data_IF_724017372579
#
_entry.id   IF_724017372579
#
_cell.length_a   1.000
_cell.length_b   1.000
_cell.length_c   1.000
_cell.angle_alpha   90.00
_cell.angle_beta   90.00
_cell.angle_gamma   90.00
#
_symmetry.space_group_name_H-M   'P 1'
#
loop_
_entity.id
_entity.type
_entity.pdbx_description
1 polymer ?
#
# COMPACT_ATOMS: atom_id res chain seq x y z
N UNK A 1 51.16 -57.28 -87.48
CA UNK A 1 49.71 -56.87 -87.12
C UNK A 1 49.88 -57.23 -85.51
N UNK A 2 50.89 -58.13 -84.94
CA UNK A 2 51.23 -58.19 -83.29
C UNK A 2 51.04 -57.03 -82.45
N UNK A 3 52.43 -56.51 -82.63
CA UNK A 3 52.23 -54.73 -81.79
C UNK A 3 51.45 -54.11 -81.66
N UNK A 4 50.66 -53.81 -82.41
CA UNK A 4 49.13 -53.09 -82.49
C UNK A 4 47.93 -53.36 -81.79
N UNK A 5 47.94 -54.90 -81.69
CA UNK A 5 47.12 -55.51 -80.91
C UNK A 5 47.13 -55.71 -79.42
N UNK A 6 48.55 -55.46 -79.12
CA UNK A 6 49.34 -55.24 -77.93
C UNK A 6 48.77 -53.75 -76.99
N UNK A 7 49.47 -52.71 -77.98
CA UNK A 7 49.04 -51.75 -78.27
C UNK A 7 47.46 -51.18 -77.53
N UNK A 8 46.62 -51.61 -78.82
CA UNK A 8 45.19 -51.84 -77.95
C UNK A 8 44.70 -52.23 -76.63
N UNK A 9 45.00 -53.42 -76.36
CA UNK A 9 45.38 -54.37 -74.88
C UNK A 9 45.81 -53.36 -73.76
N UNK A 10 46.63 -53.13 -74.03
CA UNK A 10 47.47 -52.21 -72.68
C UNK A 10 46.64 -51.26 -72.48
N UNK A 11 46.00 -50.19 -73.63
CA UNK A 11 45.19 -48.85 -73.65
C UNK A 11 44.07 -49.39 -72.71
N UNK A 12 43.09 -50.59 -73.73
CA UNK A 12 42.21 -50.60 -72.58
C UNK A 12 42.40 -51.06 -71.25
N UNK A 13 43.29 -51.90 -71.23
CA UNK A 13 44.22 -51.86 -69.39
C UNK A 13 44.04 -50.80 -68.14
N UNK A 14 44.86 -50.16 -69.23
CA UNK A 14 45.37 -48.45 -68.55
C UNK A 14 43.82 -47.95 -68.44
N UNK A 15 42.83 -47.72 -69.61
CA UNK A 15 41.33 -46.89 -69.46
C UNK A 15 40.69 -47.67 -68.07
N UNK A 16 40.90 -48.85 -67.92
CA UNK A 16 40.25 -49.70 -66.48
C UNK A 16 40.66 -49.74 -65.69
N UNK A 17 41.51 -49.16 -65.28
CA UNK A 17 42.67 -48.60 -63.76
C UNK A 17 42.02 -47.46 -64.17
N UNK A 18 41.90 -46.56 -65.01
CA UNK A 18 41.29 -45.28 -64.71
C UNK A 18 40.27 -45.34 -64.13
N UNK A 19 39.24 -45.89 -64.74
CA UNK A 19 37.74 -46.29 -64.57
C UNK A 19 38.02 -46.81 -63.04
N UNK A 20 38.25 -47.76 -62.50
CA UNK A 20 38.43 -48.27 -61.72
C UNK A 20 38.44 -47.03 -60.17
N UNK A 21 39.99 -46.26 -60.66
CA UNK A 21 40.11 -45.05 -59.89
C UNK A 21 39.37 -43.82 -60.12
N UNK A 22 38.50 -43.67 -60.84
CA UNK A 22 37.63 -42.68 -61.24
C UNK A 22 36.33 -43.52 -60.38
N UNK A 23 36.07 -44.62 -60.44
CA UNK A 23 34.99 -45.16 -59.76
C UNK A 23 34.93 -45.12 -57.82
N UNK A 24 36.48 -45.45 -57.50
CA UNK A 24 36.66 -44.96 -55.93
C UNK A 24 36.41 -43.80 -55.75
N UNK A 25 37.31 -43.11 -56.68
CA UNK A 25 37.09 -41.68 -56.49
C UNK A 25 35.23 -41.02 -56.26
N UNK A 26 34.75 -41.19 -56.98
CA UNK A 26 33.22 -40.98 -56.92
C UNK A 26 32.49 -42.04 -55.52
N UNK A 27 32.65 -42.67 -55.45
CA UNK A 27 32.34 -43.69 -53.99
C UNK A 27 32.58 -42.65 -52.46
N UNK A 28 34.04 -42.46 -52.97
CA UNK A 28 34.24 -41.57 -51.57
C UNK A 28 34.21 -40.26 -51.70
N UNK A 29 33.64 -39.76 -52.62
CA UNK A 29 32.91 -38.19 -52.61
C UNK A 29 31.72 -38.63 -52.15
N UNK A 30 30.99 -39.80 -52.68
CA UNK A 30 29.78 -39.81 -52.51
C UNK A 30 29.07 -40.10 -50.99
N UNK A 31 30.39 -40.64 -50.49
CA UNK A 31 30.22 -40.96 -48.84
C UNK A 31 30.56 -39.67 -48.42
N UNK A 32 31.32 -39.16 -48.27
CA UNK A 32 31.56 -37.69 -47.66
C UNK A 32 30.47 -36.89 -48.17
N UNK A 33 29.70 -36.90 -49.13
CA UNK A 33 28.17 -35.93 -49.45
C UNK A 33 27.23 -36.04 -48.37
N UNK A 34 27.32 -37.93 -48.37
CA UNK A 34 25.94 -38.57 -47.31
C UNK A 34 26.27 -37.73 -46.45
N UNK A 35 27.87 -38.00 -45.52
CA UNK A 35 27.93 -37.46 -44.50
C UNK A 35 27.61 -36.03 -43.93
N UNK A 36 27.91 -35.05 -44.76
CA UNK A 36 27.58 -33.81 -44.88
C UNK A 36 26.30 -33.69 -45.42
N UNK A 37 25.74 -34.75 -45.81
CA UNK A 37 24.11 -34.08 -45.87
C UNK A 37 23.32 -34.35 -44.55
N UNK A 38 23.94 -35.62 -43.99
CA UNK A 38 23.62 -35.91 -42.54
C UNK A 38 23.88 -35.28 -41.71
N UNK A 39 24.97 -34.65 -41.32
CA UNK A 39 25.30 -33.34 -40.42
C UNK A 39 24.40 -32.21 -40.67
N UNK A 40 23.81 -31.99 -41.61
CA UNK A 40 23.47 -30.64 -41.87
C UNK A 40 22.35 -31.35 -41.41
N UNK A 41 21.11 -32.46 -41.36
CA UNK A 41 19.97 -32.85 -41.19
C UNK A 41 19.71 -32.60 -39.93
N UNK A 42 20.86 -32.89 -39.47
CA UNK A 42 21.11 -33.06 -37.40
C UNK A 42 21.05 -31.36 -37.22
N UNK A 43 21.95 -30.78 -37.54
CA UNK A 43 22.01 -29.66 -37.64
C UNK A 43 20.49 -28.44 -37.25
N UNK A 44 19.65 -28.78 -38.77
CA UNK A 44 18.59 -28.51 -39.34
C UNK A 44 17.59 -29.04 -37.65
N UNK A 45 17.25 -30.22 -37.68
CA UNK A 45 16.72 -30.57 -36.96
C UNK A 45 16.80 -30.10 -35.00
N UNK A 46 18.19 -29.90 -34.98
CA UNK A 46 18.51 -29.26 -33.83
C UNK A 46 17.98 -27.93 -33.59
N UNK A 47 18.29 -26.59 -34.93
CA UNK A 47 17.77 -25.33 -34.86
C UNK A 47 16.24 -25.57 -34.83
N UNK A 48 16.06 -26.11 -35.52
CA UNK A 48 14.30 -26.60 -35.35
C UNK A 48 13.70 -26.94 -33.78
N UNK A 49 14.17 -27.37 -33.37
CA UNK A 49 14.10 -28.10 -31.52
C UNK A 49 14.23 -26.17 -30.78
N UNK A 50 15.15 -26.05 -31.18
CA UNK A 50 15.54 -24.40 -30.34
C UNK A 50 15.07 -23.24 -30.98
N UNK A 51 14.38 -23.45 -32.08
CA UNK A 51 13.23 -22.29 -32.87
C UNK A 51 11.51 -22.72 -31.52
N UNK A 52 11.46 -23.43 -31.73
CA UNK A 52 10.41 -24.04 -31.04
C UNK A 52 10.64 -23.73 -29.85
N UNK A 53 11.48 -24.01 -29.09
CA UNK A 53 11.95 -23.81 -27.53
C UNK A 53 11.54 -22.07 -27.32
N UNK A 54 12.07 -21.28 -28.30
CA UNK A 54 12.06 -19.96 -28.35
C UNK A 54 11.18 -18.92 -28.69
N UNK A 55 10.03 -20.22 -29.34
CA UNK A 55 9.06 -19.54 -29.67
C UNK A 55 7.94 -19.75 -28.38
N UNK A 56 8.08 -20.45 -27.98
CA UNK A 56 7.18 -20.89 -26.95
C UNK A 56 7.71 -19.28 -25.83
N UNK A 57 8.73 -19.02 -25.12
CA UNK A 57 8.71 -18.08 -24.42
C UNK A 57 9.08 -16.95 -25.19
N UNK A 58 8.75 -16.67 -26.13
CA UNK A 58 8.42 -15.80 -27.13
C UNK A 58 6.85 -15.35 -26.73
N UNK A 59 5.81 -16.40 -27.04
CA UNK A 59 4.46 -16.16 -27.08
C UNK A 59 3.99 -15.61 -25.21
N UNK A 60 4.98 -16.36 -24.32
CA UNK A 60 4.92 -16.11 -23.19
C UNK A 60 5.56 -14.49 -22.64
N UNK A 61 6.51 -14.17 -22.81
CA UNK A 61 6.59 -12.51 -22.88
C UNK A 61 5.84 -11.76 -23.99
N UNK A 62 4.79 -12.21 -24.75
CA UNK A 62 4.31 -11.17 -25.29
C UNK A 62 3.26 -11.08 -24.63
N UNK A 63 1.98 -12.05 -23.62
CA UNK A 63 1.45 -12.27 -23.01
C UNK A 63 1.86 -11.65 -21.36
N UNK A 64 3.09 -11.54 -20.86
CA UNK A 64 3.35 -10.78 -19.74
C UNK A 64 3.33 -9.12 -20.45
N UNK A 65 3.91 -8.70 -21.44
CA UNK A 65 3.51 -7.13 -21.93
C UNK A 65 2.79 -7.09 -21.79
N UNK A 66 1.25 -8.02 -22.64
CA UNK A 66 0.04 -7.40 -22.57
C UNK A 66 -0.58 -7.14 -20.90
N UNK A 67 -0.44 -7.86 -20.61
CA UNK A 67 -0.98 -7.80 -19.08
C UNK A 67 0.07 -6.90 -18.08
N UNK A 68 1.19 -6.66 -18.60
CA UNK A 68 1.42 -5.56 -17.69
C UNK A 68 0.33 -4.26 -18.30
N UNK A 69 0.55 -3.93 -19.46
CA UNK A 69 -0.01 -2.85 -20.17
C UNK A 69 -1.39 -2.78 -19.98
N UNK A 70 -2.36 -3.81 -19.86
CA UNK A 70 -3.69 -4.19 -18.95
C UNK A 70 -3.65 -3.41 -17.55
N UNK A 71 -2.96 -4.03 -16.80
CA UNK A 71 -2.96 -3.57 -15.80
C UNK A 71 -2.68 -2.34 -15.49
N UNK A 72 -1.64 -1.77 -16.22
CA UNK A 72 -1.33 -0.26 -16.23
C UNK A 72 -2.13 0.65 -16.94
N UNK A 73 -3.24 0.33 -17.28
CA UNK A 73 -4.31 0.99 -18.17
C UNK A 73 -5.67 1.03 -17.21
N UNK A 74 -5.68 -0.22 -15.97
CA UNK A 74 -6.56 -0.16 -15.19
C UNK A 74 -6.05 0.31 -14.21
N UNK A 75 -4.91 0.73 -13.39
CA UNK A 75 -4.52 1.25 -12.03
C UNK A 75 -4.69 3.38 -13.16
N UNK A 76 -4.41 3.34 -14.45
CA UNK A 76 -4.81 4.50 -14.57
C UNK A 76 -6.02 5.70 -14.55
N UNK A 77 -6.89 4.28 -14.57
CA UNK A 77 -8.43 4.79 -15.13
C UNK A 77 -8.92 4.81 -13.27
N UNK A 78 -7.87 4.03 -12.40
CA UNK A 78 -8.89 4.12 -10.85
C UNK A 78 -7.67 4.99 -9.86
N UNK A 79 -6.55 5.82 -10.89
CA UNK A 79 -5.77 6.64 -9.96
C UNK A 79 -6.68 7.60 -8.98
N UNK A 80 -7.55 8.17 -10.20
CA UNK A 80 -8.30 9.23 -9.53
C UNK A 80 -9.52 9.37 -8.38
N UNK A 81 -9.85 8.06 -8.36
CA UNK A 81 -10.36 7.74 -7.61
C UNK A 81 -9.78 7.04 -5.80
N UNK A 82 -8.52 6.53 -6.10
CA UNK A 82 -7.75 6.53 -4.79
C UNK A 82 -7.60 7.69 -4.42
N UNK A 83 -6.96 8.63 -5.40
CA UNK A 83 -7.10 10.10 -4.33
C UNK A 83 -8.09 10.63 -4.03
N UNK A 84 -8.81 10.75 -4.28
CA UNK A 84 -10.49 11.21 -4.17
C UNK A 84 -10.71 10.67 -2.81
N UNK A 85 -10.49 9.29 -2.61
CA UNK A 85 -10.53 8.43 -1.22
C UNK A 85 -10.30 8.94 -0.08
N UNK A 86 -8.87 9.10 -0.54
CA UNK A 86 -7.65 9.49 0.60
C UNK A 86 -7.86 11.07 1.04
N UNK A 87 -7.85 12.21 -0.01
CA UNK A 87 -8.35 13.16 0.49
C UNK A 87 -9.30 13.54 0.77
N UNK A 88 -10.69 12.59 1.09
CA UNK A 88 -11.80 12.22 1.53
C UNK A 88 -11.28 11.82 3.05
N UNK A 89 -10.75 10.77 3.35
CA UNK A 89 -10.58 10.32 4.51
C UNK A 89 -9.50 11.31 5.14
N UNK A 90 -8.58 12.21 4.67
CA UNK A 90 -7.50 13.42 5.20
C UNK A 90 -8.55 14.02 5.63
N UNK A 91 -9.59 14.62 4.90
CA UNK A 91 -10.23 16.16 5.28
C UNK A 91 -11.23 15.56 6.49
N UNK A 92 -11.72 14.56 6.57
CA UNK A 92 -12.50 13.77 7.83
C UNK A 92 -11.91 13.80 9.05
N UNK A 93 -10.54 13.22 8.87
CA UNK A 93 -9.48 13.26 9.61
C UNK A 93 -9.19 14.60 10.85
N UNK A 94 -8.45 15.43 9.52
CA UNK A 94 -8.60 17.21 9.81
C UNK A 94 -9.94 17.79 10.30
N UNK A 95 -10.92 17.11 10.54
CA UNK A 95 -12.30 18.02 10.65
C UNK A 95 -12.76 17.36 12.51
N UNK A 96 -12.35 16.33 12.08
CA UNK A 96 -12.14 15.76 13.77
C UNK A 96 -10.93 16.26 14.76
N UNK A 97 -9.94 16.46 13.96
CA UNK A 97 -8.84 16.84 15.12
C UNK A 97 -8.71 18.54 15.10
N UNK A 98 -9.31 19.34 14.19
CA UNK A 98 -10.14 20.05 13.97
C UNK A 98 -11.14 20.86 15.00
N UNK A 99 -12.26 20.13 14.95
CA UNK A 99 -13.18 20.34 15.80
C UNK A 99 -12.63 19.89 17.19
N UNK A 100 -11.58 18.78 17.70
CA UNK A 100 -11.55 18.53 18.93
C UNK A 100 -10.08 19.52 19.62
N UNK A 101 -9.84 20.30 18.37
CA UNK A 101 -8.41 21.77 19.39
C UNK A 101 -9.64 22.47 19.73
N UNK A 102 -10.47 22.83 18.93
CA UNK A 102 -11.13 24.12 19.13
C UNK A 102 -12.15 23.94 20.11
N UNK A 103 -12.62 22.62 20.23
CA UNK A 103 -13.34 21.65 21.67
C UNK A 103 -12.47 22.10 22.95
N UNK A 104 -10.98 21.83 22.95
CA UNK A 104 -10.26 21.99 24.05
C UNK A 104 -10.11 23.27 24.19
N UNK A 105 -9.54 24.36 23.38
CA UNK A 105 -9.60 25.57 23.35
C UNK A 105 -10.47 26.33 23.85
N UNK A 106 -11.83 25.86 23.13
CA UNK A 106 -12.87 27.12 24.38
C UNK A 106 -12.91 26.47 25.65
N UNK A 107 -12.98 24.93 25.96
CA UNK A 107 -12.79 24.94 27.49
C UNK A 107 -11.74 25.35 28.22
N UNK A 108 -10.61 25.40 27.33
CA UNK A 108 -9.37 26.34 28.14
C UNK A 108 -9.47 27.67 28.37
N UNK A 109 -10.67 28.60 27.43
CA UNK A 109 -10.64 29.97 27.73
C UNK A 109 -11.85 30.03 28.82
N UNK A 110 -12.76 29.21 28.85
CA UNK A 110 -13.58 29.17 29.78
C UNK A 110 -12.95 28.75 30.71
N UNK A 111 -12.59 28.02 31.45
CA UNK A 111 -11.65 27.17 32.81
C UNK A 111 -10.71 28.52 32.75
N UNK A 112 -10.09 29.34 32.19
CA UNK A 112 -9.05 30.47 32.54
C UNK A 112 -10.03 31.52 33.28
N UNK A 113 -11.31 31.56 32.79
CA UNK A 113 -12.01 32.92 32.74
C UNK A 113 -12.62 32.96 34.29
N UNK A 114 -13.05 31.27 34.71
CA UNK A 114 -13.43 30.78 36.09
C UNK A 114 -12.43 30.92 36.92
N UNK A 115 -11.49 30.28 36.79
CA UNK A 115 -10.17 30.61 37.60
C UNK A 115 -9.52 32.14 38.24
N UNK A 116 -9.79 32.83 37.09
CA UNK A 116 -9.32 34.66 37.24
C UNK A 116 -9.93 34.95 38.19
N UNK A 117 -11.52 34.68 37.88
CA UNK A 117 -12.71 35.36 38.98
C UNK A 117 -12.71 34.49 39.73
N UNK A 118 -11.98 33.72 40.30
CA UNK A 118 -12.02 32.94 41.68
C UNK A 118 -10.90 33.18 42.71
N UNK A 119 -9.56 33.75 41.45
CA UNK A 119 -8.31 33.78 42.32
C UNK A 119 -8.34 35.65 42.83
N UNK A 120 -9.04 36.02 41.99
CA UNK A 120 -9.08 37.49 42.20
C UNK A 120 -10.06 37.71 43.15
N UNK A 121 -11.20 37.01 43.33
CA UNK A 121 -12.32 36.97 44.63
C UNK A 121 -11.84 36.81 46.33
N UNK A 122 -10.76 35.55 45.73
CA UNK A 122 -9.97 35.40 46.76
C UNK A 122 -8.61 36.29 47.58
N UNK A 123 -8.38 36.52 46.41
CA UNK A 123 -7.35 38.00 46.29
C UNK A 123 -7.46 38.88 47.08
N UNK A 124 -9.12 39.57 46.87
CA UNK A 124 -9.40 40.91 47.31
C UNK A 124 -10.08 40.26 49.07
N UNK A 125 -10.69 39.20 49.57
CA UNK A 125 -10.91 38.97 50.69
C UNK A 125 -9.69 38.97 51.66
N UNK A 126 -8.53 38.23 50.80
CA UNK A 126 -7.13 38.07 52.01
C UNK A 126 -6.78 39.62 51.60
N UNK A 127 -6.29 40.70 50.98
CA UNK A 127 -6.05 41.94 51.01
C UNK A 127 -6.48 42.63 51.95
N UNK A 128 -8.02 42.47 52.22
CA UNK A 128 -8.68 43.07 53.40
C UNK A 128 -8.93 42.59 54.74
N UNK A 129 -8.00 41.45 54.97
CA UNK A 129 -7.53 41.30 56.22
C UNK A 129 -8.57 39.59 56.74
N UNK A 130 -9.09 38.96 55.56
CA UNK A 130 -10.46 38.07 55.82
C UNK A 130 -9.57 37.05 55.96
N UNK A 131 -10.65 35.80 56.44
CA UNK A 131 -9.97 34.15 57.00
C UNK A 131 -10.09 33.50 55.83
N UNK A 132 -9.35 32.35 55.51
CA UNK A 132 -8.52 31.77 54.46
C UNK A 132 -10.46 30.79 54.01
N UNK A 133 -11.14 30.90 55.11
CA UNK A 133 -12.25 30.33 55.04
C UNK A 133 -13.30 31.21 54.49
N UNK A 134 -12.96 32.43 54.55
CA UNK A 134 -13.76 33.36 53.71
C UNK A 134 -13.39 33.68 52.31
N UNK A 135 -12.09 33.45 52.52
CA UNK A 135 -11.84 33.80 50.81
C UNK A 135 -11.81 32.64 49.79
N UNK A 136 -12.02 31.38 50.49
CA UNK A 136 -12.44 30.07 49.58
C UNK A 136 -13.95 29.98 49.47
N UNK A 137 -15.04 30.59 50.33
CA UNK A 137 -16.37 31.38 50.22
C UNK A 137 -16.15 31.90 48.79
N UNK A 138 -15.63 33.15 48.57
CA UNK A 138 -15.55 34.30 47.51
C UNK A 138 -15.51 33.66 46.42
N UNK A 139 -14.30 32.75 46.28
CA UNK A 139 -13.85 31.76 45.39
C UNK A 139 -15.23 31.46 44.46
N UNK A 140 -15.56 30.36 45.84
CA UNK A 140 -17.06 29.32 45.13
C UNK A 140 -17.65 30.53 44.22
N UNK A 141 -18.13 31.24 45.45
CA UNK A 141 -19.49 32.07 44.53
C UNK A 141 -18.78 33.23 43.16
N UNK A 142 -17.57 33.33 43.19
CA UNK A 142 -17.19 34.39 42.03
C UNK A 142 -17.12 33.10 40.89
N UNK A 143 -16.72 31.47 41.12
CA UNK A 143 -16.71 30.69 40.08
C UNK A 143 -18.24 30.45 39.39
N UNK A 144 -18.77 30.27 40.74
CA UNK A 144 -20.39 29.99 39.85
C UNK A 144 -21.26 30.94 39.25
N UNK A 145 -20.58 32.33 39.99
CA UNK A 145 -21.79 33.13 39.02
C UNK A 145 -20.77 33.46 37.31
N UNK A 146 -19.45 33.10 36.81
CA UNK A 146 -19.13 33.60 36.00
C UNK A 146 -19.54 32.35 34.95
N UNK A 147 -19.87 30.82 35.65
CA UNK A 147 -19.95 29.89 34.98
C UNK A 147 -21.80 29.95 34.67
N UNK A 148 -22.38 30.76 35.24
CA UNK A 148 -23.95 30.62 34.92
C UNK A 148 -24.08 31.60 34.04
N UNK A 149 -23.21 32.86 33.95
CA UNK A 149 -22.89 34.11 32.69
C UNK A 149 -22.18 33.09 32.11
N UNK A 150 -21.46 32.17 31.39
CA UNK A 150 -20.99 31.39 30.18
C UNK A 150 -22.66 30.50 29.73
N UNK A 151 -23.03 29.94 30.81
CA UNK A 151 -24.12 29.01 30.54
C UNK A 151 -25.71 30.34 29.79
N UNK A 152 -25.06 31.28 29.63
CA UNK A 152 -26.23 32.36 28.94
C UNK A 152 -27.51 32.30 30.32
N UNK A 153 -27.26 32.21 31.64
CA UNK A 153 -28.45 32.00 32.28
C UNK A 153 -28.48 34.13 32.76
N UNK A 154 -29.74 34.22 32.03
CA UNK A 154 -30.41 35.59 31.77
C UNK A 154 -30.17 36.36 30.35
N UNK A 155 -29.65 35.96 29.54
CA UNK A 155 -29.68 36.44 28.35
C UNK A 155 -30.67 36.57 27.18
N UNK A 156 -31.37 37.54 26.56
CA UNK A 156 -32.48 37.47 25.88
C UNK A 156 -32.12 36.87 24.59
N UNK A 157 -32.68 36.25 24.49
CA UNK A 157 -33.38 35.25 23.06
C UNK A 157 -32.91 36.01 21.94
N UNK A 158 -32.55 35.51 21.12
CA UNK A 158 -32.04 36.37 19.78
C UNK A 158 -32.11 34.86 18.78
N UNK A 159 -33.86 35.81 18.02
CA UNK A 159 -34.42 34.82 17.35
C UNK A 159 -33.86 34.84 15.61
N UNK A 160 -33.88 33.95 14.50
CA UNK A 160 -33.22 33.99 13.47
C UNK A 160 -34.42 34.39 12.34
N UNK A 161 -34.22 34.87 11.33
CA UNK A 161 -35.41 35.19 10.27
C UNK A 161 -36.46 34.27 9.77
N UNK A 162 -36.54 32.87 10.38
CA UNK A 162 -37.59 32.17 11.10
C UNK A 162 -38.23 31.75 12.22
N UNK A 163 -37.50 32.85 12.84
CA UNK A 163 -38.49 32.83 14.79
C UNK A 163 -37.93 31.72 15.21
N UNK A 164 -36.46 31.37 14.78
CA UNK A 164 -36.15 30.29 15.40
C UNK A 164 -34.47 30.88 16.91
N UNK A 165 -35.01 30.10 17.95
CA UNK A 165 -34.10 30.56 18.81
C UNK A 165 -32.39 30.08 19.09
N UNK A 166 -31.65 30.92 18.39
CA UNK A 166 -30.50 31.20 17.89
C UNK A 166 -29.41 30.42 19.47
N UNK A 167 -29.99 31.62 20.29
CA UNK A 167 -29.19 31.44 22.47
C UNK A 167 -29.50 29.92 22.64
N UNK A 168 -30.49 29.18 22.02
CA UNK A 168 -31.04 27.93 22.87
C UNK A 168 -29.49 26.45 22.72
N UNK A 169 -29.01 26.40 21.43
CA UNK A 169 -28.16 25.80 20.88
C UNK A 169 -27.05 25.89 21.46
N UNK A 170 -26.61 27.77 21.75
CA UNK A 170 -25.39 28.08 22.05
C UNK A 170 -25.34 27.65 23.80
N UNK A 171 -26.04 27.90 24.33
CA UNK A 171 -26.52 27.70 25.45
C UNK A 171 -26.78 26.11 26.38
N UNK A 172 -27.54 25.51 25.38
CA UNK A 172 -27.23 23.87 25.41
C UNK A 172 -25.52 23.16 25.42
N UNK A 173 -24.94 24.09 24.39
CA UNK A 173 -23.21 23.57 24.46
C UNK A 173 -22.63 24.19 25.61
N UNK A 174 -22.71 24.85 26.09
CA UNK A 174 -22.40 25.48 27.01
C UNK A 174 -22.62 25.00 28.56
N UNK A 175 -23.41 24.36 28.43
CA UNK A 175 -24.76 23.80 30.01
C UNK A 175 -23.59 21.73 29.55
N UNK A 176 -23.16 21.90 28.83
CA UNK A 176 -22.66 20.48 28.31
C UNK A 176 -21.43 20.90 29.03
N UNK A 177 -20.76 21.52 28.26
CA UNK A 177 -19.30 21.97 28.85
C UNK A 177 -19.29 21.79 30.47
N UNK A 178 -19.89 22.62 31.05
CA UNK A 178 -20.16 23.08 32.57
C UNK A 178 -19.98 21.59 33.18
N UNK A 179 -21.57 20.57 32.87
CA UNK A 179 -21.51 19.50 33.05
C UNK A 179 -20.22 18.38 32.66
N UNK A 180 -18.87 18.66 31.71
CA UNK A 180 -18.13 18.05 31.47
C UNK A 180 -17.05 18.32 31.87
N UNK A 181 -17.12 19.60 32.65
CA UNK A 181 -16.15 19.99 33.49
C UNK A 181 -16.43 19.48 34.93
N UNK A 182 -17.80 19.46 35.35
CA UNK A 182 -18.10 19.01 36.64
C UNK A 182 -17.61 17.58 36.83
N UNK A 183 -17.85 17.00 36.05
CA UNK A 183 -18.05 15.09 35.68
C UNK A 183 -16.28 14.97 35.57
N UNK A 184 -15.13 15.92 35.22
CA UNK A 184 -14.06 15.71 35.61
C UNK A 184 -13.62 16.33 36.53
N UNK A 185 -13.48 16.70 37.66
CA UNK A 185 -13.25 17.47 38.70
C UNK A 185 -13.94 16.10 39.53
N UNK A 186 -15.13 15.53 39.72
CA UNK A 186 -15.23 14.59 40.01
C UNK A 186 -14.72 13.61 40.31
N UNK A 187 -14.26 12.98 38.86
CA UNK A 187 -13.70 11.75 38.47
C UNK A 187 -11.93 12.24 39.14
N UNK A 188 -11.76 13.09 38.93
CA UNK A 188 -10.35 13.71 39.65
C UNK A 188 -10.52 13.52 41.18
N UNK A 189 -11.63 14.11 41.79
CA UNK A 189 -11.82 13.62 43.37
C UNK A 189 -12.02 12.15 43.68
N UNK A 190 -12.21 11.74 42.98
CA UNK A 190 -12.37 9.96 42.84
C UNK A 190 -11.15 9.78 42.54
N UNK A 191 -10.16 10.01 41.74
CA UNK A 191 -8.84 9.54 41.50
C UNK A 191 -7.87 10.06 42.84
N UNK A 192 -7.92 11.30 43.24
CA UNK A 192 -7.52 11.44 44.27
C UNK A 192 -7.51 10.76 45.94
N UNK A 193 -8.57 10.32 45.63
CA UNK A 193 -8.44 8.91 46.99
C UNK A 193 -8.36 7.34 46.88
N UNK A 194 -8.23 7.21 45.42
CA UNK A 194 -7.80 5.83 44.93
C UNK A 194 -6.09 6.01 44.47
N UNK A 195 -5.66 6.69 44.59
CA UNK A 195 -3.98 6.88 44.28
C UNK A 195 -3.18 6.20 42.79
N UNK A 196 -4.05 6.24 42.25
CA UNK A 196 -3.96 5.48 40.80
C UNK A 196 -3.87 6.30 39.74
N UNK A 197 -2.91 7.54 39.47
CA UNK A 197 -2.78 8.39 38.34
C UNK A 197 -2.21 7.90 37.31
N UNK A 198 -3.69 7.61 36.51
CA UNK A 198 -3.83 7.03 35.28
C UNK A 198 -4.79 8.31 34.63
N UNK A 199 -3.89 8.81 33.34
CA UNK A 199 -3.94 10.15 32.65
C UNK A 199 -4.52 9.56 31.10
N UNK A 200 -5.89 9.39 30.82
CA UNK A 200 -6.33 8.50 29.88
C UNK A 200 -7.78 9.39 29.96
N UNK A 201 -7.72 10.21 29.71
CA UNK A 201 -9.21 10.44 29.31
C UNK A 201 -9.33 12.10 28.71
N UNK A 202 -8.92 12.22 27.17
CA UNK A 202 -8.96 13.36 26.50
C UNK A 202 -9.73 13.30 25.77
N UNK A 203 -10.95 11.89 25.60
CA UNK A 203 -11.86 11.69 24.51
C UNK A 203 -13.41 12.93 25.13
N UNK A 204 -13.31 14.78 24.63
CA UNK A 204 -14.00 15.19 24.68
C UNK A 204 -15.38 15.42 24.07
N UNK A 205 -15.05 14.75 23.06
CA UNK A 205 -16.17 14.49 21.80
C UNK A 205 -17.42 13.74 22.22
N UNK A 206 -18.52 14.64 21.67
CA UNK A 206 -20.16 14.29 22.22
C UNK A 206 -19.88 12.65 21.26
N UNK A 207 -20.44 11.25 22.19
CA UNK A 207 -20.90 10.40 21.35
C UNK A 207 -21.56 10.59 20.21
N UNK A 208 -22.39 11.36 20.00
CA UNK A 208 -22.68 11.65 18.67
C UNK A 208 -22.10 12.60 17.63
N UNK A 209 -20.56 12.84 17.73
CA UNK A 209 -19.85 13.21 16.90
C UNK A 209 -18.98 12.15 16.32
N UNK A 210 -18.80 11.23 17.40
CA UNK A 210 -17.63 10.16 16.89
C UNK A 210 -18.30 9.24 16.36
N UNK A 211 -20.30 8.54 16.23
CA UNK A 211 -20.57 8.07 15.45
C UNK A 211 -20.88 8.28 14.37
N UNK A 212 -20.96 9.69 13.78
CA UNK A 212 -20.81 10.49 12.77
C UNK A 212 -19.94 10.37 11.45
N UNK A 213 -18.68 10.97 12.28
CA UNK A 213 -17.31 10.08 12.00
C UNK A 213 -17.74 9.55 11.55
N UNK A 214 -17.18 7.89 12.49
CA UNK A 214 -17.56 6.92 12.00
C UNK A 214 -18.14 5.96 11.28
N UNK A 215 -19.20 6.63 10.81
CA UNK A 215 -20.09 6.40 9.81
C UNK A 215 -19.36 6.87 8.59
N UNK A 216 -19.04 8.02 8.39
CA UNK A 216 -18.28 8.43 7.11
C UNK A 216 -16.90 7.60 6.74
N UNK A 217 -16.13 7.24 7.68
CA UNK A 217 -15.33 6.66 7.54
C UNK A 217 -15.49 5.25 6.99
N UNK A 218 -16.55 4.91 7.51
CA UNK A 218 -17.07 3.70 7.00
C UNK A 218 -17.78 3.70 5.53
N UNK A 219 -18.37 4.74 5.41
CA UNK A 219 -18.60 5.36 3.71
C UNK A 219 -17.28 5.02 2.64
N UNK A 220 -16.27 5.90 3.35
CA UNK A 220 -15.24 5.91 2.30
C UNK A 220 -14.54 4.55 2.10
N UNK A 221 -14.46 3.42 3.22
CA UNK A 221 -14.11 2.28 2.85
C UNK A 221 -15.20 1.57 2.18
N UNK A 222 -16.76 1.41 2.33
CA UNK A 222 -17.25 0.49 1.15
C UNK A 222 -17.24 1.49 0.34
N UNK A 223 -16.53 2.66 -0.58
CA UNK A 223 -16.49 2.85 -1.73
C UNK A 223 -14.81 2.71 -1.75
N UNK A 224 -14.27 2.74 -1.35
CA UNK A 224 -12.45 1.73 -1.63
C UNK A 224 -12.86 0.33 -2.02
N UNK A 225 -13.71 -0.66 -0.99
CA UNK A 225 -13.62 -1.63 -1.51
C UNK A 225 -14.32 -1.94 -2.88
N UNK A 226 -15.15 -0.77 -3.49
CA UNK A 226 -15.81 -0.92 -4.71
C UNK A 226 -15.20 -0.47 -5.40
N UNK A 227 -13.55 -0.28 -5.70
CA UNK A 227 -12.88 0.40 -6.53
C UNK A 227 -12.68 -0.06 -7.83
N UNK A 228 -12.14 -1.19 -7.30
CA UNK A 228 -12.02 -2.01 -8.47
C UNK A 228 -12.90 -3.33 -8.89
N UNK A 229 -14.13 -3.40 -8.63
CA UNK A 229 -15.30 -4.41 -8.74
C UNK A 229 -16.08 -4.75 -9.94
N UNK A 230 -15.48 -3.64 -11.28
CA UNK A 230 -15.61 -3.43 -12.58
C UNK A 230 -14.40 -4.01 -13.28
N UNK A 231 -13.21 -4.00 -12.22
CA UNK A 231 -11.94 -4.73 -13.27
C UNK A 231 -12.34 -5.66 -13.50
N UNK A 232 -11.50 -6.85 -14.21
CA UNK A 232 -11.36 -7.96 -14.83
C UNK A 232 -10.08 -8.77 -13.51
N UNK A 233 -10.98 -10.08 -12.79
CA UNK A 233 -10.38 -10.54 -11.89
C UNK A 233 -9.24 -10.59 -11.08
N UNK A 234 -8.00 -10.75 -12.58
CA UNK A 234 -6.82 -10.35 -12.63
C UNK A 234 -6.22 -9.62 -12.60
N UNK A 235 -6.97 -8.61 -12.29
CA UNK A 235 -6.22 -7.20 -12.28
C UNK A 235 -6.88 -6.20 -10.54
N UNK A 236 -7.85 -6.82 -10.26
CA UNK A 236 -8.67 -6.33 -9.34
C UNK A 236 -8.79 -6.52 -7.76
N UNK A 237 -7.66 -7.51 -7.72
CA UNK A 237 -7.17 -7.32 -6.31
C UNK A 237 -5.87 -7.93 -6.39
N UNK A 238 -5.27 -7.15 -5.29
CA UNK A 238 -3.52 -7.43 -4.82
C UNK A 238 -2.95 -9.02 -5.01
N UNK A 239 -3.63 -10.19 -4.03
CA UNK A 239 -3.67 -11.19 -4.38
C UNK A 239 -3.13 -11.95 -5.89
N UNK A 240 -4.33 -11.38 -7.12
CA UNK A 240 -4.22 -11.82 -8.13
C UNK A 240 -3.00 -11.40 -8.88
N UNK A 241 -2.33 -9.79 -8.60
CA UNK A 241 -1.62 -9.42 -9.45
C UNK A 241 -0.14 -10.03 -8.75
N UNK A 242 -0.15 -10.24 -7.39
CA UNK A 242 1.20 -10.98 -6.98
C UNK A 242 1.31 -12.67 -7.80
N UNK A 243 0.42 -13.08 -7.92
CA UNK A 243 0.54 -14.54 -7.85
C UNK A 243 0.66 -14.17 -9.53
N UNK A 244 -0.03 -13.58 -10.36
CA UNK A 244 0.54 -13.58 -11.86
C UNK A 244 1.88 -13.28 -11.81
N UNK A 245 2.70 -12.08 -11.39
CA UNK A 245 3.80 -11.45 -11.51
C UNK A 245 5.24 -12.12 -10.97
N UNK A 246 4.64 -13.14 -9.66
CA UNK A 246 5.47 -14.37 -9.26
C UNK A 246 5.52 -15.52 -10.02
N UNK A 247 4.44 -15.39 -10.88
CA UNK A 247 4.44 -17.15 -12.13
C UNK A 247 5.80 -16.57 -12.84
N UNK A 248 5.35 -15.11 -13.26
CA UNK A 248 6.74 -14.91 -14.52
C UNK A 248 8.25 -14.56 -13.81
N UNK A 249 7.85 -14.71 -12.33
CA UNK A 249 8.93 -14.16 -11.59
C UNK A 249 9.92 -15.41 -11.54
N UNK A 250 9.33 -16.60 -11.29
CA UNK A 250 10.05 -18.24 -10.75
C UNK A 250 9.73 -18.62 -12.78
N UNK A 251 9.48 -18.53 -13.43
CA UNK A 251 9.42 -18.93 -14.77
C UNK A 251 10.65 -18.40 -15.56
N UNK A 252 10.38 -16.98 -15.23
CA UNK A 252 11.78 -16.22 -15.98
C UNK A 252 12.92 -15.28 -15.69
N UNK A 253 13.20 -16.00 -14.41
CA UNK A 253 14.02 -14.97 -13.21
C UNK A 253 14.56 -13.42 -14.23
N UNK A 254 15.31 -13.64 -15.48
CA UNK A 254 16.42 -13.00 -15.56
C UNK A 254 15.72 -11.36 -16.59
N UNK A 255 14.63 -12.48 -17.05
CA UNK A 255 13.46 -11.21 -18.14
C UNK A 255 13.45 -10.59 -17.18
N UNK A 256 12.21 -11.03 -16.00
CA UNK A 256 11.71 -10.13 -14.68
C UNK A 256 12.66 -9.21 -14.78
N UNK A 257 13.73 -8.97 -13.92
CA UNK A 257 14.68 -8.30 -14.07
C UNK A 257 15.57 -7.57 -15.35
N UNK A 258 15.61 -7.90 -16.06
CA UNK A 258 16.12 -7.07 -17.65
C UNK A 258 15.02 -6.77 -17.55
N UNK A 259 13.60 -6.26 -17.45
CA UNK A 259 12.25 -5.70 -17.88
C UNK A 259 11.91 -4.81 -16.76
N UNK A 260 12.93 -4.48 -15.94
CA UNK A 260 12.90 -3.50 -14.87
C UNK A 260 11.42 -3.73 -14.02
N UNK A 261 10.92 -4.78 -14.04
CA UNK A 261 9.61 -5.16 -12.79
C UNK A 261 10.07 -5.14 -11.94
N UNK A 262 10.90 -5.77 -10.93
CA UNK A 262 11.14 -5.30 -9.60
C UNK A 262 11.46 -3.97 -9.30
N UNK A 263 12.12 -2.82 -10.01
CA UNK A 263 11.98 -1.37 -10.21
C UNK A 263 10.52 -0.79 -10.43
N UNK A 264 9.47 -0.95 -10.77
CA UNK A 264 8.15 -0.76 -11.03
C UNK A 264 7.52 -1.20 -10.57
N UNK A 265 7.57 -2.41 -9.09
CA UNK A 265 6.67 -3.33 -8.68
C UNK A 265 6.17 -2.62 -7.61
N UNK A 266 6.84 -1.51 -6.68
CA UNK A 266 6.34 -0.90 -5.92
C UNK A 266 5.25 0.29 -7.15
N UNK A 267 5.34 0.79 -7.77
CA UNK A 267 4.16 1.23 -8.42
C UNK A 267 3.15 0.71 -8.92
N UNK A 268 3.76 -0.51 -9.54
CA UNK A 268 2.29 -1.26 -9.76
C UNK A 268 0.84 -1.18 -8.71
N UNK A 269 1.92 -1.65 -7.51
CA UNK A 269 1.44 -2.53 -5.83
C UNK A 269 0.50 -1.03 -5.44
N UNK A 270 1.20 0.23 -5.66
CA UNK A 270 0.86 1.13 -4.72
C UNK A 270 -0.59 1.57 -4.64
N UNK A 271 -1.63 1.55 -5.49
CA UNK A 271 -3.17 1.78 -5.47
C UNK A 271 -3.35 0.71 -4.63
N UNK A 272 -3.52 -0.49 -4.44
CA UNK A 272 -3.65 -1.32 -3.35
C UNK A 272 -3.24 -1.27 -2.29
N UNK A 273 -2.12 -1.12 -1.82
CA UNK A 273 -1.39 -0.40 -0.54
C UNK A 273 -2.26 0.75 -0.04
N UNK A 274 -2.45 1.59 -1.19
CA UNK A 274 -3.30 2.98 -0.80
C UNK A 274 -4.45 2.93 -0.07
N UNK A 275 -5.19 2.04 -1.08
CA UNK A 275 -7.14 1.78 -0.41
C UNK A 275 -6.80 1.03 0.56
N UNK A 276 -6.12 -0.06 1.22
CA UNK A 276 -5.86 -0.80 2.56
C UNK A 276 -5.49 -0.02 3.65
N UNK A 277 -4.54 0.84 3.50
CA UNK A 277 -4.19 2.17 4.43
C UNK A 277 -5.37 2.96 4.74
N UNK A 278 -6.05 3.01 4.10
CA UNK A 278 -7.43 3.77 4.78
C UNK A 278 -8.01 3.39 6.10
N UNK A 279 -7.52 1.99 6.37
CA UNK A 279 -8.11 1.43 7.15
C UNK A 279 -7.48 1.88 8.17
N UNK A 280 -6.28 2.48 8.46
CA UNK A 280 -5.12 2.37 9.59
C UNK A 280 -5.13 4.09 9.67
N UNK A 281 -5.79 4.11 11.13
CA UNK A 281 -5.99 5.38 11.73
C UNK A 281 -4.86 5.52 13.26
N UNK A 282 -3.35 6.30 13.13
CA UNK A 282 -2.99 6.10 14.79
C UNK A 282 -3.01 6.64 15.34
N UNK A 283 -4.13 7.81 14.99
CA UNK A 283 -4.92 8.89 15.82
C UNK A 283 -5.89 8.94 16.53
N UNK A 284 -6.66 8.13 16.11
CA UNK A 284 -7.74 7.80 16.76
C UNK A 284 -8.01 6.45 16.72
N UNK A 285 -7.37 5.67 16.98
CA UNK A 285 -7.42 4.34 17.51
C UNK A 285 -8.44 3.51 16.94
N UNK A 286 -7.77 3.06 15.73
CA UNK A 286 -8.59 1.92 15.02
C UNK A 286 -7.77 0.56 15.24
N UNK A 287 -8.26 -0.86 15.52
CA UNK A 287 -7.76 -1.93 15.77
C UNK A 287 -6.99 -2.82 15.12
N UNK A 288 -6.68 -2.10 13.85
CA UNK A 288 -5.95 -2.65 12.08
C UNK A 288 -4.54 -2.09 12.27
N UNK A 289 -3.93 -3.07 13.11
CA UNK A 289 -2.19 -2.73 12.91
C UNK A 289 -1.51 -2.15 11.63
N UNK A 290 -0.73 -1.64 11.62
CA UNK A 290 -0.13 -1.40 10.06
C UNK A 290 0.27 -3.00 9.24
N UNK A 291 1.23 -3.92 9.97
CA UNK A 291 1.32 -5.18 9.59
C UNK A 291 0.32 -5.96 9.56
N UNK A 292 -0.89 -5.89 10.13
CA UNK A 292 -1.95 -6.78 9.78
C UNK A 292 -2.81 -6.64 8.62
N UNK A 293 -2.65 -6.02 7.84
CA UNK A 293 -3.30 -5.52 6.60
C UNK A 293 -2.82 -6.57 5.92
N UNK A 294 -3.77 -7.13 4.64
CA UNK A 294 -3.57 -7.69 3.68
C UNK A 294 -2.26 -7.05 2.37
N UNK A 295 -2.36 -5.89 2.19
CA UNK A 295 -1.02 -5.49 0.96
C UNK A 295 -0.13 -6.22 1.54
N UNK A 296 0.08 -5.98 3.25
CA UNK A 296 1.47 -6.00 3.78
C UNK A 296 2.18 -7.64 4.36
N UNK A 297 0.99 -8.30 4.29
CA UNK A 297 1.34 -9.77 4.14
C UNK A 297 1.16 -10.33 2.70
N UNK A 298 0.82 -9.80 1.81
CA UNK A 298 0.87 -10.81 0.17
C UNK A 298 2.07 -10.02 -0.16
N UNK A 299 2.81 -8.70 -0.06
CA UNK A 299 4.11 -8.34 -0.30
C UNK A 299 5.49 -9.29 0.75
N UNK A 300 5.12 -9.37 1.73
CA UNK A 300 6.15 -10.15 2.27
C UNK A 300 6.22 -11.56 1.54
N UNK A 301 4.99 -12.05 1.29
CA UNK A 301 5.26 -13.75 1.04
C UNK A 301 5.78 -13.21 -0.14
N UNK A 302 5.46 -12.42 -1.24
CA UNK A 302 6.25 -12.14 -2.68
C UNK A 302 7.14 -12.03 -2.46
N UNK A 303 8.09 -11.15 -1.67
CA UNK A 303 9.42 -11.46 -1.45
C UNK A 303 10.03 -12.29 -1.00
N UNK A 304 9.27 -13.65 -0.12
CA UNK A 304 10.18 -14.55 0.24
C UNK A 304 10.06 -15.51 -0.98
N UNK A 305 9.04 -15.21 -1.74
CA UNK A 305 9.33 -16.80 -3.20
C UNK A 305 10.05 -16.75 -3.61
N UNK A 306 11.49 -17.27 -3.44
CA UNK A 306 12.74 -17.76 -3.93
C UNK A 306 12.11 -18.49 -5.40
N UNK A 307 12.82 -18.45 -6.49
CA UNK A 307 12.47 -18.77 -7.77
C UNK A 307 13.14 -20.57 -7.21
N UNK A 308 12.29 -21.08 -7.29
CA UNK A 308 12.53 -22.67 -7.40
C UNK A 308 13.11 -23.28 -8.51
N UNK A 309 14.24 -23.74 -8.72
CA UNK A 309 15.15 -24.28 -9.42
C UNK A 309 15.89 -22.89 -10.88
N UNK A 310 17.27 -22.84 -10.46
CA UNK A 310 17.87 -23.15 -11.73
C UNK A 310 18.39 -23.92 -12.95
N UNK A 311 16.91 -24.10 -13.65
CA UNK A 311 17.74 -25.15 -14.44
C UNK A 311 19.18 -25.05 -15.74
N UNK A 312 19.01 -23.74 -15.25
CA UNK A 312 20.78 -23.58 -15.85
C UNK A 312 21.80 -23.06 -14.94
N UNK A 313 22.02 -24.07 -14.17
CA UNK A 313 23.01 -23.89 -13.14
C UNK A 313 24.81 -24.76 -14.30
N UNK A 314 25.24 -23.32 -14.21
CA UNK A 314 27.03 -23.18 -14.89
C UNK A 314 27.22 -22.69 -13.23
N UNK A 315 28.25 -23.83 -13.29
CA UNK A 315 28.45 -24.47 -12.08
C UNK A 315 29.05 -23.41 -10.81
N UNK A 316 29.54 -21.89 -11.00
CA UNK A 316 30.03 -20.60 -10.36
C UNK A 316 29.23 -19.72 -9.58
N UNK A 317 27.90 -19.86 -9.35
CA UNK A 317 26.99 -18.78 -8.48
C UNK A 317 27.05 -19.42 -7.12
N UNK A 318 27.50 -20.46 -7.16
CA UNK A 318 27.58 -21.06 -5.14
C UNK A 318 27.91 -20.05 -4.49
N UNK A 319 28.14 -18.90 -4.39
CA UNK A 319 28.85 -17.80 -3.91
C UNK A 319 28.05 -16.49 -3.41
N UNK A 320 26.63 -16.55 -4.13
CA UNK A 320 26.08 -15.16 -2.85
C UNK A 320 24.48 -16.19 -3.58
N UNK A 321 24.14 -16.03 -2.13
CA UNK A 321 22.81 -16.06 -2.40
C UNK A 321 22.26 -14.91 -2.43
N UNK A 322 22.14 -14.47 -3.83
CA UNK A 322 21.72 -13.06 -4.24
C UNK A 322 20.01 -12.91 -3.63
N UNK A 323 20.16 -11.73 -2.72
CA UNK A 323 19.30 -11.15 -2.43
C UNK A 323 17.81 -11.41 -3.43
N UNK A 324 16.79 -11.39 -2.74
CA UNK A 324 15.62 -11.23 -3.74
C UNK A 324 15.49 -9.72 -4.34
N UNK A 325 15.60 -8.95 -5.76
CA UNK A 325 15.38 -8.31 -6.16
C UNK A 325 14.02 -7.29 -5.55
N UNK A 326 13.17 -8.21 -4.81
CA UNK A 326 11.98 -7.80 -4.29
C UNK A 326 11.75 -8.01 -2.54
N UNK A 327 12.82 -8.36 -2.13
CA UNK A 327 12.82 -8.54 -0.60
C UNK A 327 12.30 -7.18 0.17
N UNK A 328 12.73 -5.99 -0.35
CA UNK A 328 12.67 -4.98 -0.15
C UNK A 328 11.21 -4.31 -0.63
N UNK A 329 10.26 -4.62 -0.95
CA UNK A 329 9.45 -4.19 -1.20
C UNK A 329 8.73 -2.91 -0.21
N UNK A 330 8.21 -3.62 0.50
CA UNK A 330 7.63 -2.86 1.94
C UNK A 330 8.07 -1.60 2.17
N UNK A 331 9.80 -1.11 2.65
CA UNK A 331 10.32 -0.20 2.99
C UNK A 331 10.06 1.30 1.91
N UNK A 332 10.05 0.08 0.64
CA UNK A 332 10.01 1.28 -0.91
C UNK A 332 8.49 1.38 -0.97
N UNK A 333 7.89 1.27 -0.50
CA UNK A 333 6.24 1.64 -0.34
C UNK A 333 6.01 2.91 0.36
N UNK A 334 6.50 2.76 2.03
CA UNK A 334 6.43 3.53 2.91
C UNK A 334 7.10 4.84 2.82
N UNK A 335 8.17 4.73 2.21
CA UNK A 335 9.12 5.87 1.58
C UNK A 335 8.93 6.67 0.64
N UNK A 336 7.77 6.60 -0.36
CA UNK A 336 7.36 7.62 -1.70
C UNK A 336 7.21 8.42 -0.68
N UNK A 337 7.33 9.95 -1.11
CA UNK A 337 7.15 11.00 -0.20
C UNK A 337 6.49 11.53 -0.47
#
# INVERSE_FOLDING_TARGET
MTSQAQGVLKALRDDLVRLQDAQHQAERNLGRTSDTVQSTLQEVDSLKSELAAVGVKYADMQELKAYVADLCDCLKSKAAYVEELEDHMKSLMEERANSAAEMRESTNEEDYKIADASVSSALDVLSRGGSHAAAAKAAEDAASAVEEKLQGVGSTPELDEFGRNINLMHQAAAKGRAEARKARWEKERQKAKDLDFSSEDVNSASESEAKRFDSRCEEVLQAAASVFADAAPEFGSLPSVCRRLGEWKARYPKAYRDAYLSTSLPALIAPFARLDLLRWHPIFGHDVGFDSQQWYTELDMYGQSQPVNPVDSTEQAAGLVAEDPDGDLVPQLVLVP
#
